data_IF_350690404223
#
_entry.id   IF_350690404223
#
_cell.length_a   1.000
_cell.length_b   1.000
_cell.length_c   1.000
_cell.angle_alpha   90.00
_cell.angle_beta   90.00
_cell.angle_gamma   90.00
#
_symmetry.space_group_name_H-M   'P 1'
#
loop_
_entity.id
_entity.type
_entity.pdbx_description
1 polymer ?
#
# COMPACT_ATOMS: atom_id res chain seq x y z
N UNK A 1 18.88 3.65 -5.66
CA UNK A 1 16.78 3.55 -5.65
C UNK A 1 16.63 3.05 -6.94
N UNK A 2 16.23 1.65 -7.24
CA UNK A 2 15.06 1.38 -6.87
C UNK A 2 14.01 1.49 -8.05
N UNK A 3 13.78 0.76 -8.92
CA UNK A 3 12.91 1.30 -10.17
C UNK A 3 11.32 1.13 -10.06
N UNK A 4 10.80 1.53 -8.46
CA UNK A 4 9.55 1.61 -8.30
C UNK A 4 9.94 3.45 -8.31
N UNK A 5 7.70 3.44 -8.78
CA UNK A 5 7.56 5.00 -8.85
C UNK A 5 6.58 5.16 -7.29
N UNK A 6 6.24 4.39 -6.93
CA UNK A 6 4.91 4.33 -5.93
C UNK A 6 5.88 3.56 -4.86
N UNK A 7 5.81 3.97 -3.70
CA UNK A 7 6.07 3.00 -2.22
C UNK A 7 4.17 3.52 -1.41
N UNK A 8 4.42 2.11 -0.75
CA UNK A 8 3.57 2.28 0.46
C UNK A 8 4.29 1.38 1.52
N UNK A 9 4.32 2.44 2.67
CA UNK A 9 5.05 2.14 3.47
C UNK A 9 4.46 1.87 5.29
N UNK A 10 4.02 1.24 6.22
CA UNK A 10 3.54 1.07 7.02
C UNK A 10 4.84 2.02 8.00
N UNK A 11 3.79 1.95 9.38
CA UNK A 11 4.64 2.54 10.43
C UNK A 11 5.48 3.62 10.16
N UNK A 12 5.19 4.50 9.27
CA UNK A 12 5.91 6.15 9.16
C UNK A 12 5.64 6.91 10.25
N UNK A 13 7.08 7.17 10.91
CA UNK A 13 6.51 8.44 12.13
C UNK A 13 6.64 10.16 10.94
N UNK A 14 5.81 10.77 11.64
CA UNK A 14 5.37 12.36 11.61
C UNK A 14 6.63 12.78 11.75
N UNK A 15 7.31 14.02 10.69
CA UNK A 15 8.19 14.90 11.58
C UNK A 15 9.60 14.28 10.41
N UNK A 16 10.56 13.73 11.47
CA UNK A 16 11.65 13.78 11.08
C UNK A 16 12.42 12.48 9.87
N UNK A 17 11.43 11.27 10.60
CA UNK A 17 11.45 10.40 9.09
C UNK A 17 11.01 10.89 7.93
N UNK A 18 9.51 11.64 7.63
CA UNK A 18 9.04 11.98 6.16
C UNK A 18 10.14 12.86 5.70
N UNK A 19 10.73 13.96 6.48
CA UNK A 19 12.09 14.69 5.98
C UNK A 19 13.25 13.85 5.29
N UNK A 20 13.34 12.61 6.16
CA UNK A 20 14.54 11.46 5.54
C UNK A 20 14.51 10.95 4.52
N UNK A 21 12.93 10.54 4.00
CA UNK A 21 12.43 10.48 2.90
C UNK A 21 12.57 10.74 1.88
N UNK A 22 12.28 12.46 2.06
CA UNK A 22 12.31 13.43 0.73
C UNK A 22 14.05 13.32 0.83
N UNK A 23 14.13 13.62 1.60
CA UNK A 23 16.07 13.78 1.15
C UNK A 23 16.70 12.94 0.84
N UNK A 24 16.59 11.30 0.61
CA UNK A 24 17.05 10.44 0.25
C UNK A 24 15.91 9.94 -1.04
N UNK A 25 15.06 10.17 -1.06
CA UNK A 25 14.20 10.28 -2.61
C UNK A 25 14.46 11.28 -3.87
N UNK A 26 14.36 12.39 -3.25
CA UNK A 26 14.56 13.44 -3.80
C UNK A 26 13.12 14.17 -4.30
N UNK A 27 13.14 15.51 -4.76
CA UNK A 27 12.27 16.35 -5.07
C UNK A 27 11.48 15.57 -5.61
N UNK A 28 11.32 15.47 -6.47
CA UNK A 28 10.35 14.34 -7.07
C UNK A 28 9.49 14.03 -6.39
N UNK A 29 9.48 13.12 -5.58
CA UNK A 29 9.06 12.11 -4.71
C UNK A 29 8.06 12.96 -3.75
N UNK A 30 6.91 12.89 -3.93
CA UNK A 30 5.77 13.60 -2.52
C UNK A 30 5.44 12.00 -1.75
N UNK A 31 4.82 12.78 -0.87
CA UNK A 31 4.45 12.08 0.18
C UNK A 31 2.71 12.24 1.00
N UNK A 32 1.93 11.70 1.38
CA UNK A 32 0.69 11.73 1.70
C UNK A 32 0.40 10.45 2.83
N UNK A 33 0.51 11.07 3.87
CA UNK A 33 0.20 10.13 5.19
C UNK A 33 -1.14 10.44 5.83
N UNK A 34 -1.53 8.85 6.35
CA UNK A 34 -2.72 9.14 7.24
C UNK A 34 -2.45 9.86 8.46
N UNK A 35 -3.56 10.77 9.07
CA UNK A 35 -3.63 11.85 10.18
C UNK A 35 -2.91 11.34 11.06
N UNK A 36 -2.58 9.94 11.53
CA UNK A 36 -2.38 9.18 12.85
C UNK A 36 -0.68 9.72 12.94
N UNK A 37 -0.22 9.95 14.26
CA UNK A 37 1.15 10.21 14.31
C UNK A 37 2.63 8.88 14.02
N UNK A 38 2.13 7.59 13.82
CA UNK A 38 3.00 6.73 13.19
C UNK A 38 1.22 6.00 12.27
N UNK A 39 1.42 5.75 10.92
CA UNK A 39 0.51 5.10 9.83
C UNK A 39 0.94 4.62 8.73
N UNK A 40 0.00 4.48 7.54
CA UNK A 40 0.36 4.12 6.52
C UNK A 40 0.58 5.33 5.54
N UNK A 41 1.08 5.38 4.91
CA UNK A 41 2.13 6.24 3.86
C UNK A 41 2.05 5.57 2.50
N UNK A 42 1.70 6.61 1.58
CA UNK A 42 1.59 6.55 0.24
C UNK A 42 2.35 7.58 -0.43
N UNK A 43 4.07 7.05 -0.82
CA UNK A 43 5.09 7.72 -1.35
C UNK A 43 4.86 8.06 -3.24
N UNK A 44 4.62 8.75 -3.90
CA UNK A 44 4.71 8.53 -5.03
C UNK A 44 6.57 9.70 -6.16
N UNK A 45 6.63 8.87 -7.39
CA UNK A 45 7.89 10.21 -7.89
C UNK A 45 6.77 10.84 -9.25
N UNK A 46 6.59 12.06 -8.51
CA UNK A 46 6.06 13.45 -9.21
C UNK A 46 6.22 13.46 -11.02
N UNK A 47 7.35 13.28 -11.25
CA UNK A 47 7.66 12.57 -12.42
C UNK A 47 6.87 11.90 -13.46
N UNK A 48 6.09 11.19 -12.68
CA UNK A 48 5.65 10.05 -13.14
C UNK A 48 4.04 10.14 -13.35
N UNK A 49 3.99 10.49 -11.71
CA UNK A 49 2.05 10.60 -11.63
C UNK A 49 1.65 11.97 -10.65
N UNK A 50 0.65 12.75 -11.69
CA UNK A 50 -0.27 13.43 -11.17
C UNK A 50 -0.71 12.97 -9.59
N UNK A 51 -0.56 13.84 -8.62
CA UNK A 51 -1.83 13.57 -7.52
C UNK A 51 -3.10 14.12 -8.41
N UNK A 52 -4.37 13.46 -8.07
CA UNK A 52 -5.50 14.31 -8.23
C UNK A 52 -6.63 14.47 -6.94
N UNK A 53 -6.16 13.19 -5.48
CA UNK A 53 -7.58 13.14 -4.78
C UNK A 53 -6.64 12.45 -3.68
N UNK A 54 -7.06 12.24 -2.96
CA UNK A 54 -6.93 11.63 -1.62
C UNK A 54 -7.68 10.85 -0.51
N UNK A 55 -7.85 10.17 0.23
CA UNK A 55 -8.97 9.66 1.49
C UNK A 55 -8.04 9.08 2.52
N UNK A 56 -8.55 8.90 4.00
CA UNK A 56 -7.82 8.39 4.80
C UNK A 56 -9.08 7.70 5.54
N UNK A 57 -8.79 6.64 6.23
CA UNK A 57 -9.86 5.59 7.09
C UNK A 57 -9.16 5.66 8.48
N UNK A 58 -9.54 5.53 9.56
CA UNK A 58 -8.46 5.51 10.85
C UNK A 58 -9.44 4.17 11.38
N UNK A 59 -8.72 3.46 12.24
CA UNK A 59 -8.74 2.14 12.55
C UNK A 59 -9.23 2.26 14.02
N UNK A 60 -8.80 3.39 14.85
CA UNK A 60 -9.33 4.38 15.91
C UNK A 60 -8.16 3.98 17.31
N UNK A 61 -6.89 4.24 16.55
CA UNK A 61 -5.40 4.59 17.38
C UNK A 61 -5.05 5.47 16.28
N UNK A 62 -3.94 5.91 17.03
CA UNK A 62 -2.59 6.25 16.14
C UNK A 62 -1.27 6.02 15.05
N UNK A 63 -1.75 4.54 14.82
CA UNK A 63 -0.85 3.75 14.37
C UNK A 63 -1.59 2.75 13.42
N UNK A 64 -2.77 3.13 12.95
CA UNK A 64 -3.27 2.04 12.33
C UNK A 64 -4.45 2.67 11.34
N UNK A 65 -4.54 2.42 9.97
CA UNK A 65 -5.45 2.79 8.98
C UNK A 65 -5.02 2.49 7.44
N UNK A 66 -6.16 3.18 6.92
CA UNK A 66 -5.29 3.32 5.39
C UNK A 66 -5.33 4.87 4.79
N UNK A 67 -4.75 4.52 3.74
CA UNK A 67 -4.23 6.21 3.04
C UNK A 67 -4.55 5.47 2.00
N UNK A 68 -5.39 6.08 1.09
CA UNK A 68 -5.71 6.07 -0.70
C UNK A 68 -4.74 7.57 -1.27
N UNK A 69 -4.38 7.41 -2.37
CA UNK A 69 -4.23 8.38 -3.47
C UNK A 69 -4.01 8.06 -4.45
N UNK A 70 -5.27 9.19 -5.18
CA UNK A 70 -5.29 8.51 -6.79
C UNK A 70 -4.36 9.19 -7.59
N UNK A 71 -3.60 8.44 -8.60
CA UNK A 71 -2.16 9.07 -9.09
C UNK A 71 -2.64 9.09 -10.95
N UNK A 72 -2.54 10.44 -11.79
CA UNK A 72 -2.95 9.77 -13.40
C UNK A 72 -1.28 10.03 -13.61
N UNK A 73 -0.99 8.78 -14.49
CA UNK A 73 0.26 8.75 -14.80
C UNK A 73 0.75 9.97 -16.20
N UNK A 74 1.32 10.42 -16.16
CA UNK A 74 1.10 11.78 -17.34
C UNK A 74 1.35 11.66 -18.11
N UNK A 75 2.32 10.37 -18.54
CA UNK A 75 2.47 10.00 -20.34
C UNK A 75 1.21 9.54 -20.87
N UNK A 76 0.76 8.79 -19.80
CA UNK A 76 -0.73 7.71 -20.80
C UNK A 76 -1.74 8.01 -20.19
N UNK A 77 -1.82 9.18 -18.89
CA UNK A 77 -3.45 9.60 -18.40
C UNK A 77 -4.37 8.67 -17.86
N UNK A 78 -3.52 7.59 -17.50
CA UNK A 78 -4.23 6.57 -17.04
C UNK A 78 -4.21 6.85 -15.73
N UNK A 79 -5.86 6.74 -14.67
CA UNK A 79 -5.99 6.49 -13.33
C UNK A 79 -5.88 5.35 -12.51
N UNK A 80 -4.39 5.27 -11.48
CA UNK A 80 -4.42 4.68 -10.66
C UNK A 80 -4.80 4.79 -9.11
N UNK A 81 -6.23 4.04 -8.54
CA UNK A 81 -6.09 4.52 -7.15
C UNK A 81 -4.85 3.55 -6.13
N UNK A 82 -3.96 4.20 -5.24
CA UNK A 82 -3.58 3.25 -4.69
C UNK A 82 -3.61 3.23 -3.11
N UNK A 83 -3.93 2.31 -2.46
CA UNK A 83 -3.79 1.73 -1.02
C UNK A 83 -3.26 1.64 -0.67
N UNK A 84 -2.47 2.19 1.00
CA UNK A 84 -1.29 1.78 1.98
C UNK A 84 -2.76 1.41 3.13
N UNK A 85 -1.87 0.46 3.23
CA UNK A 85 -3.15 -0.24 5.11
C UNK A 85 -1.98 -0.33 5.83
N UNK A 86 -2.08 -0.70 7.38
CA UNK A 86 -1.41 -1.04 8.06
C UNK A 86 -2.88 -1.82 9.42
N UNK A 87 -3.26 -2.40 9.14
CA UNK A 87 -4.45 -3.30 9.93
C UNK A 87 -3.65 -3.44 11.36
N UNK A 88 -4.07 -3.41 12.43
CA UNK A 88 -4.03 -3.74 13.81
C UNK A 88 -3.46 -5.54 14.30
N UNK A 89 -2.32 -5.44 14.83
CA UNK A 89 -1.41 -6.89 15.53
C UNK A 89 -2.67 -7.36 16.25
N UNK A 90 -1.84 -8.56 16.48
CA UNK A 90 -3.29 -9.49 17.25
C UNK A 90 -2.84 -9.19 18.54
N UNK A 91 -2.00 -8.52 19.23
CA UNK A 91 -1.40 -7.87 20.47
C UNK A 91 -2.52 -6.94 20.85
N UNK A 92 -3.58 -6.69 19.86
CA UNK A 92 -4.36 -5.06 20.59
C UNK A 92 -5.57 -5.04 19.36
N UNK A 93 -5.43 -6.54 18.58
CA UNK A 93 -6.91 -6.52 18.10
C UNK A 93 -7.55 -7.67 17.99
N UNK A 94 -8.95 -8.70 17.91
CA UNK A 94 -9.11 -9.51 17.63
C UNK A 94 -9.52 -9.79 16.21
N UNK A 95 -9.30 -11.02 15.84
CA UNK A 95 -10.04 -11.22 14.23
C UNK A 95 -10.99 -10.74 13.85
N UNK A 96 -11.92 -10.58 14.68
CA UNK A 96 -13.04 -9.80 14.22
C UNK A 96 -13.08 -8.10 13.58
N UNK A 97 -12.62 -7.38 14.80
CA UNK A 97 -11.70 -6.47 14.72
C UNK A 97 -11.18 -6.19 13.89
N UNK A 98 -10.03 -6.70 12.83
CA UNK A 98 -9.03 -6.74 11.87
C UNK A 98 -9.61 -7.14 10.57
N UNK A 99 -10.79 -8.08 10.80
CA UNK A 99 -11.77 -7.81 9.67
C UNK A 99 -12.19 -7.32 9.09
N UNK A 100 -12.88 -5.97 10.72
CA UNK A 100 -13.69 -5.21 10.42
C UNK A 100 -12.67 -3.64 9.72
N UNK A 101 -11.04 -3.84 10.32
CA UNK A 101 -10.38 -2.97 9.85
C UNK A 101 -10.08 -3.41 7.88
N UNK A 102 -9.96 -4.22 7.10
CA UNK A 102 -10.09 -4.61 6.09
C UNK A 102 -10.78 -4.14 5.94
N UNK A 103 -12.45 -4.08 5.99
CA UNK A 103 -13.40 -3.75 5.42
C UNK A 103 -14.00 -2.30 5.74
N UNK A 104 -13.05 -1.45 6.66
CA UNK A 104 -13.00 -0.48 6.30
C UNK A 104 -12.07 0.28 5.40
N UNK A 105 -11.18 -0.46 5.03
CA UNK A 105 -9.91 -0.03 4.16
C UNK A 105 -10.79 -0.57 3.01
N UNK A 106 -11.42 -0.90 2.54
CA UNK A 106 -12.54 -1.77 1.06
C UNK A 106 -13.36 -0.45 0.83
N UNK A 107 -13.42 0.45 1.80
CA UNK A 107 -14.49 1.51 1.36
C UNK A 107 -13.81 2.33 0.47
N UNK A 108 -12.64 2.22 0.69
CA UNK A 108 -11.46 3.40 0.07
C UNK A 108 -11.86 3.10 -1.63
N UNK A 109 -12.17 2.04 -1.96
CA UNK A 109 -12.50 1.80 -3.24
C UNK A 109 -13.24 1.93 -3.94
N UNK A 110 -13.26 2.79 -5.41
CA UNK A 110 -13.99 3.95 -6.07
C UNK A 110 -14.36 2.81 -7.45
N UNK A 111 -14.83 1.39 -7.45
CA UNK A 111 -14.30 1.09 -8.79
C UNK A 111 -13.77 1.79 -10.13
N UNK A 112 -12.59 2.35 -9.76
CA UNK A 112 -11.39 2.59 -10.65
C UNK A 112 -10.30 0.92 -10.46
N UNK A 113 -8.86 1.35 -11.56
CA UNK A 113 -7.82 0.06 -11.31
C UNK A 113 -7.37 0.35 -10.44
N UNK A 114 -7.13 -0.12 -8.85
CA UNK A 114 -6.65 0.19 -7.65
C UNK A 114 -5.81 -1.03 -7.09
N UNK A 115 -4.84 -0.80 -6.77
CA UNK A 115 -3.92 -1.33 -5.39
C UNK A 115 -3.86 -1.03 -4.32
N UNK A 116 -4.10 -2.22 -3.48
CA UNK A 116 -3.84 -2.24 -2.00
C UNK A 116 -2.95 -3.23 -1.63
N UNK A 117 -1.80 -2.16 -0.78
CA UNK A 117 -0.36 -2.76 -0.41
C UNK A 117 -0.19 -2.70 0.96
N UNK A 118 0.69 -3.13 1.86
CA UNK A 118 0.90 -3.16 3.27
C UNK A 118 1.09 -3.83 4.12
N UNK A 119 0.97 -3.38 5.26
CA UNK A 119 1.01 -4.81 6.31
C UNK A 119 -0.90 -5.27 6.76
N UNK A 120 -1.11 -6.13 6.57
CA UNK A 120 -2.16 -6.87 6.90
C UNK A 120 -2.54 -7.53 8.10
N UNK A 121 -1.14 -7.38 9.16
CA UNK A 121 -1.24 -8.15 9.95
C UNK A 121 -2.02 -9.82 10.16
N UNK A 122 -2.00 -10.28 8.73
CA UNK A 122 -3.67 -11.25 8.51
C UNK A 122 -2.51 -12.06 7.20
N UNK A 123 -2.83 -13.60 7.67
CA UNK A 123 -2.09 -14.37 6.24
C UNK A 123 -3.32 -14.39 5.54
N UNK A 124 -4.34 -14.07 5.61
CA UNK A 124 -5.04 -14.33 4.88
C UNK A 124 -6.19 -13.26 4.68
N UNK A 125 -6.31 -12.00 4.24
CA UNK A 125 -7.04 -10.69 4.61
C UNK A 125 -8.53 -11.03 4.14
N UNK A 126 -9.45 -11.15 4.66
CA UNK A 126 -10.84 -11.06 3.65
C UNK A 126 -11.16 -10.24 2.73
N UNK A 127 -10.29 -10.06 1.55
CA UNK A 127 -10.81 -9.16 0.42
C UNK A 127 -11.18 -9.46 -0.52
N UNK A 128 -12.73 -9.53 -0.98
CA UNK A 128 -13.80 -9.73 -1.79
C UNK A 128 -13.59 -9.58 -3.35
N UNK A 129 -13.34 -10.20 -4.25
CA UNK A 129 -13.13 -10.05 -5.53
C UNK A 129 -11.51 -9.16 -5.66
N UNK A 130 -11.08 -9.59 -4.67
CA UNK A 130 -9.90 -8.66 -5.25
C UNK A 130 -8.60 -9.97 -5.47
N UNK A 131 -7.89 -9.39 -6.30
CA UNK A 131 -6.59 -10.55 -6.51
C UNK A 131 -4.95 -10.22 -6.10
N UNK A 132 -4.83 -11.34 -5.08
CA UNK A 132 -3.45 -10.95 -4.70
C UNK A 132 -2.16 -11.34 -5.67
N UNK A 133 -1.44 -10.13 -5.57
CA UNK A 133 0.00 -10.00 -6.59
C UNK A 133 1.08 -10.56 -5.83
N UNK A 134 1.46 -10.75 -4.69
CA UNK A 134 2.24 -11.38 -3.96
C UNK A 134 2.24 -12.65 -3.52
N UNK A 135 3.30 -13.47 -3.63
CA UNK A 135 3.74 -14.97 -2.99
C UNK A 135 3.24 -15.00 -1.47
N UNK A 136 2.71 -15.97 -1.28
CA UNK A 136 2.34 -16.23 0.41
C UNK A 136 3.60 -16.87 0.68
N UNK A 137 4.58 -15.91 1.16
CA UNK A 137 6.18 -16.13 1.68
C UNK A 137 5.97 -14.95 3.03
N UNK A 138 6.77 -15.65 3.90
CA UNK A 138 7.09 -14.75 4.98
C UNK A 138 7.87 -13.21 4.80
N UNK A 139 7.64 -12.24 5.36
CA UNK A 139 8.33 -11.20 5.39
C UNK A 139 8.74 -10.44 6.64
N UNK A 140 8.04 -11.51 7.29
CA UNK A 140 8.53 -10.77 9.14
C UNK A 140 9.80 -11.79 9.75
N UNK A 141 10.77 -11.03 10.37
CA UNK A 141 11.89 -11.82 10.88
C UNK A 141 11.61 -12.58 11.93
N UNK A 142 10.84 -13.97 11.87
CA UNK A 142 10.22 -14.33 12.85
C UNK A 142 9.72 -16.02 12.52
N UNK A 143 9.94 -17.18 13.23
CA UNK A 143 9.64 -18.12 13.14
C UNK A 143 8.27 -18.62 12.17
N UNK A 144 8.27 -19.29 10.87
CA UNK A 144 6.78 -19.49 10.55
C UNK A 144 6.01 -18.47 9.95
N UNK A 145 5.49 -19.07 9.00
CA UNK A 145 5.24 -18.16 7.63
C UNK A 145 3.95 -17.18 8.23
N UNK A 146 3.93 -16.10 8.06
CA UNK A 146 3.24 -15.38 8.44
C UNK A 146 1.99 -14.71 7.58
N UNK A 147 2.85 -14.19 6.21
CA UNK A 147 2.91 -13.69 5.19
C UNK A 147 1.79 -12.31 5.24
N UNK A 148 2.25 -11.34 6.16
CA UNK A 148 1.62 -10.41 6.51
C UNK A 148 1.58 -9.15 5.80
N UNK A 149 2.59 -8.76 5.04
CA UNK A 149 2.81 -7.93 4.08
C UNK A 149 2.75 -8.66 2.89
N UNK A 150 1.08 -7.85 2.31
CA UNK A 150 0.79 -8.45 0.51
C UNK A 150 0.29 -7.04 -0.06
N UNK A 151 0.20 -7.28 -1.53
CA UNK A 151 -0.22 -6.47 -2.61
C UNK A 151 -1.29 -6.79 -3.32
N UNK A 152 -2.71 -5.97 -3.30
CA UNK A 152 -3.78 -6.77 -4.31
C UNK A 152 -4.47 -6.12 -5.11
N UNK A 153 -5.04 -6.22 -5.99
CA UNK A 153 -5.28 -5.39 -7.41
C UNK A 153 -6.80 -5.91 -7.80
N UNK A 154 -7.52 -4.45 -8.26
CA UNK A 154 -9.07 -4.76 -8.77
C UNK A 154 -9.46 -3.80 -9.20
N UNK A 155 -10.20 -3.90 -10.34
CA UNK A 155 -10.58 -2.39 -11.18
C UNK A 155 -10.33 -3.27 -13.16
N UNK A 156 -11.14 -2.54 -13.71
CA UNK A 156 -10.26 -2.97 -15.08
C UNK A 156 -8.89 -1.92 -15.84
N UNK A 157 -8.50 -3.35 -16.50
CA UNK A 157 -7.15 -2.84 -17.16
C UNK A 157 -6.04 -3.08 -16.07
N UNK A 158 -6.14 -3.06 -14.81
CA UNK A 158 -4.86 -3.39 -13.98
C UNK A 158 -4.45 -5.00 -14.34
N UNK A 159 -3.23 -5.42 -14.21
CA UNK A 159 -2.65 -6.56 -14.06
C UNK A 159 -1.45 -6.86 -13.56
N UNK A 160 -1.33 -7.16 -12.54
CA UNK A 160 0.21 -7.89 -11.93
C UNK A 160 0.97 -8.53 -12.95
N UNK A 161 2.32 -8.22 -13.11
CA UNK A 161 3.16 -8.56 -13.91
C UNK A 161 4.42 -9.55 -13.06
N UNK A 162 4.79 -8.90 -11.78
CA UNK A 162 5.39 -9.91 -10.92
C UNK A 162 5.86 -9.34 -9.54
N UNK A 163 6.27 -10.22 -8.87
CA UNK A 163 6.53 -9.76 -7.50
C UNK A 163 7.37 -10.28 -6.70
N UNK A 164 8.53 -9.53 -6.11
CA UNK A 164 9.81 -10.02 -5.72
C UNK A 164 10.35 -9.58 -4.20
N UNK A 165 10.16 -10.30 -3.38
CA UNK A 165 10.76 -9.76 -2.13
C UNK A 165 12.27 -9.40 -1.98
N UNK A 166 12.15 -8.00 -0.91
CA UNK A 166 13.22 -6.88 -1.72
C UNK A 166 14.00 -6.76 0.33
N UNK A 167 14.79 -8.32 0.16
CA UNK A 167 15.45 -7.65 1.79
C UNK A 167 15.72 -6.18 2.33
N UNK A 168 15.28 -6.64 3.67
CA UNK A 168 15.33 -4.90 4.27
C UNK A 168 16.11 -4.86 5.83
N UNK A 169 17.23 -5.02 5.72
CA UNK A 169 17.77 -4.94 6.88
C UNK A 169 17.72 -4.48 7.83
N UNK A 170 17.18 -3.46 7.82
CA UNK A 170 16.72 -2.06 9.07
C UNK A 170 15.38 -2.39 9.25
N UNK A 171 14.90 -3.39 8.98
CA UNK A 171 13.19 -3.55 9.17
C UNK A 171 13.48 -4.61 9.48
N UNK A 172 12.41 -5.54 10.15
CA UNK A 172 11.92 -6.35 10.76
C UNK A 172 10.82 -7.28 9.76
N UNK A 173 10.42 -6.40 8.55
CA UNK A 173 10.03 -6.85 7.94
C UNK A 173 10.43 -6.50 6.40
N UNK A 174 10.91 -7.62 5.57
CA UNK A 174 10.89 -7.48 4.43
C UNK A 174 9.97 -7.01 3.32
N UNK A 175 10.54 -6.18 2.51
CA UNK A 175 9.50 -5.19 1.24
C UNK A 175 9.01 -6.30 0.24
N UNK A 176 7.70 -5.86 -0.07
CA UNK A 176 7.64 -6.54 -1.97
C UNK A 176 8.07 -5.35 -2.64
N UNK A 177 8.83 -5.70 -3.74
CA UNK A 177 8.48 -4.91 -4.87
C UNK A 177 7.60 -5.52 -6.17
N UNK A 178 6.63 -4.79 -6.28
CA UNK A 178 5.64 -5.27 -7.54
C UNK A 178 5.36 -4.27 -8.76
N UNK A 179 5.17 -5.30 -9.81
CA UNK A 179 5.25 -4.88 -11.04
C UNK A 179 3.79 -4.57 -11.33
N UNK A 180 3.19 -4.03 -12.16
CA UNK A 180 2.06 -3.73 -12.47
C UNK A 180 1.88 -3.32 -13.70
N UNK A 181 0.87 -3.56 -14.82
CA UNK A 181 0.41 -3.03 -15.93
C UNK A 181 -0.70 -2.30 -15.81
N UNK A 182 -1.21 -1.20 -16.36
CA UNK A 182 -2.36 -0.37 -16.22
C UNK A 182 -2.38 -0.13 -17.87
N UNK A 183 -3.52 -0.67 -18.25
CA UNK A 183 -3.81 -0.87 -19.32
C UNK A 183 -5.66 0.04 -19.92
N UNK A 184 -5.67 1.18 -20.72
CA UNK A 184 -7.00 1.12 -21.30
C UNK A 184 -8.26 0.33 -21.00
N UNK A 185 -9.30 0.11 -20.80
CA UNK A 185 -10.16 -1.03 -21.11
C UNK A 185 -10.49 -0.92 -22.46
N UNK A 186 -10.90 -2.38 -22.63
CA UNK A 186 -11.17 -2.41 -23.86
C UNK A 186 -12.51 -2.23 -24.25
N UNK A 187 -12.55 -1.15 -24.88
CA UNK A 187 -14.13 -0.80 -25.40
C UNK A 187 -15.02 -1.50 -26.56
N UNK A 188 -15.46 -2.54 -25.92
CA UNK A 188 -15.91 -3.53 -26.37
C UNK A 188 -17.50 -3.45 -26.23
#
# INVERSE_FOLDING_TARGET
>A
MIGASILCLSECYYGAQRDTLRARLGDSWKIWTHSTSRGPVVLWDSSKWLHLDRETVDFGDNFHGATRVALKHIVTGLILDVISVHVRPGAVATAEQKAADVAKTLTLYRGRPTVIAGDFNLSSPPLPGWTRVTPRIDTLDADGIQALDSAWIKGPGITGRYATAHEAPLSDHDGWRVGLTLAAPDLT
#
